data_IF_194959979460
#
_entry.id   IF_194959979460
#
_cell.length_a   1.000
_cell.length_b   1.000
_cell.length_c   1.000
_cell.angle_alpha   90.00
_cell.angle_beta   90.00
_cell.angle_gamma   90.00
#
_symmetry.space_group_name_H-M   'P 1'
#
loop_
_entity.id
_entity.type
_entity.pdbx_description
1 polymer ?
#
# COMPACT_ATOMS: atom_id res chain seq x y z
N UNK A 1 25.27 2.76 6.41
CA UNK A 1 23.30 3.10 6.74
C UNK A 1 22.05 2.37 6.39
N UNK A 2 21.56 1.09 6.07
CA UNK A 2 20.92 0.29 5.29
C UNK A 2 19.53 0.02 6.56
N UNK A 3 18.66 0.21 6.40
CA UNK A 3 17.41 -0.03 6.60
C UNK A 3 17.37 -1.60 5.81
N UNK A 4 16.24 -2.50 6.71
CA UNK A 4 16.00 -3.24 6.00
C UNK A 4 14.24 -3.53 6.61
N UNK A 5 13.62 -3.71 5.73
CA UNK A 5 12.18 -3.94 5.67
C UNK A 5 11.70 -5.10 4.89
N UNK A 6 11.03 -5.68 5.89
CA UNK A 6 10.17 -7.13 5.39
C UNK A 6 8.90 -6.76 5.47
N UNK A 7 8.08 -8.10 4.67
CA UNK A 7 6.72 -7.91 4.90
C UNK A 7 6.37 -9.41 5.63
N UNK A 8 5.55 -10.10 6.36
CA UNK A 8 5.54 -11.49 6.72
C UNK A 8 4.33 -11.90 6.06
N UNK A 9 3.76 -13.47 6.11
CA UNK A 9 2.72 -13.83 5.18
C UNK A 9 1.38 -13.37 5.79
N UNK A 10 1.49 -13.04 7.43
CA UNK A 10 0.02 -12.65 7.85
C UNK A 10 -0.47 -10.99 7.48
N UNK A 11 0.56 -10.65 7.45
CA UNK A 11 0.57 -8.85 6.69
C UNK A 11 0.25 -8.95 5.23
N UNK A 12 1.18 -10.12 4.29
CA UNK A 12 0.92 -10.03 2.56
C UNK A 12 -0.70 -9.77 2.25
N UNK A 13 -1.83 -10.64 2.75
CA UNK A 13 -2.82 -10.31 2.12
C UNK A 13 -3.70 -8.99 1.94
N UNK A 14 -3.39 -8.17 3.09
CA UNK A 14 -3.84 -6.99 3.45
C UNK A 14 -2.93 -6.01 2.23
N UNK A 15 -1.47 -6.07 2.43
CA UNK A 15 -0.59 -5.48 1.48
C UNK A 15 -1.19 -6.01 0.11
N UNK A 16 -1.07 -6.68 -0.22
CA UNK A 16 -1.49 -7.08 -1.34
C UNK A 16 -2.68 -6.13 -1.83
N UNK A 17 -3.80 -6.37 -1.36
CA UNK A 17 -5.03 -5.77 -1.29
C UNK A 17 -4.71 -4.17 -1.53
N UNK A 18 -4.23 -3.61 -0.90
CA UNK A 18 -3.46 -2.14 -1.12
C UNK A 18 -2.75 -1.68 -2.01
N UNK A 19 -1.94 -2.85 -2.71
CA UNK A 19 -1.49 -2.88 -3.95
C UNK A 19 -2.11 -2.80 -4.86
N UNK A 20 -2.87 -3.88 -4.87
CA UNK A 20 -3.86 -3.91 -6.23
C UNK A 20 -4.97 -2.46 -6.38
N UNK A 21 -5.46 -2.24 -5.46
CA UNK A 21 -6.42 -1.49 -5.55
C UNK A 21 -5.59 -0.12 -5.82
N UNK A 22 -4.28 0.27 -5.22
CA UNK A 22 -3.54 1.57 -6.06
C UNK A 22 -3.08 1.09 -6.94
N UNK A 23 -2.85 0.23 -7.51
CA UNK A 23 -1.95 -0.32 -9.43
C UNK A 23 -3.28 -0.04 -10.46
N UNK A 24 -4.67 -0.17 -9.73
CA UNK A 24 -5.71 -0.04 -10.76
C UNK A 24 -6.39 1.28 -11.06
N UNK A 25 -5.95 0.72 -12.83
CA UNK A 25 -5.94 2.05 -13.83
C UNK A 25 -7.07 3.18 -13.51
N UNK A 26 -7.75 2.87 -12.29
CA UNK A 26 -9.14 3.70 -11.99
C UNK A 26 -8.18 4.70 -10.87
N UNK A 27 -6.71 4.13 -9.94
CA UNK A 27 -7.14 5.59 -9.39
C UNK A 27 -5.61 5.88 -9.64
N UNK A 28 -5.55 6.01 -11.46
CA UNK A 28 -4.85 8.00 -11.92
C UNK A 28 -5.99 8.56 -12.79
N UNK A 29 -5.65 9.44 -13.00
CA UNK A 29 -6.04 10.72 -13.36
C UNK A 29 -5.71 10.98 -15.11
N UNK A 30 -5.97 11.59 -15.86
CA UNK A 30 -5.45 11.78 -17.29
C UNK A 30 -3.90 12.20 -17.43
N UNK A 31 -3.57 13.06 -15.77
CA UNK A 31 -2.35 13.44 -15.82
C UNK A 31 -1.29 12.54 -15.07
N UNK A 32 -1.73 11.30 -14.77
CA UNK A 32 -0.70 9.78 -14.44
C UNK A 32 -1.38 10.35 -12.70
N UNK A 33 -1.61 11.19 -11.70
CA UNK A 33 -1.67 11.42 -10.97
C UNK A 33 -2.74 10.78 -10.06
N UNK A 34 -2.25 10.13 -8.94
CA UNK A 34 -2.89 9.08 -8.26
C UNK A 34 -4.00 9.99 -7.09
N UNK A 35 -5.04 9.28 -7.77
CA UNK A 35 -6.79 9.69 -6.57
C UNK A 35 -6.13 9.70 -5.42
N UNK A 36 -5.47 8.04 -5.10
CA UNK A 36 -5.70 7.55 -3.10
C UNK A 36 -4.21 7.18 -3.34
N UNK A 37 -3.40 7.84 -2.29
CA UNK A 37 -2.32 7.34 -1.94
C UNK A 37 -1.49 6.11 -1.22
N UNK A 38 -0.45 5.51 -1.87
CA UNK A 38 -1.00 4.14 -1.34
C UNK A 38 -0.19 4.20 0.26
N UNK A 39 0.33 5.30 0.93
CA UNK A 39 0.53 5.72 1.99
C UNK A 39 -1.09 5.45 3.23
N UNK A 40 -1.82 5.82 2.28
CA UNK A 40 -3.63 6.01 2.82
C UNK A 40 -4.25 4.87 2.62
N UNK A 41 -3.69 3.83 2.05
CA UNK A 41 -4.10 2.50 2.14
C UNK A 41 -3.53 1.34 2.65
N UNK A 42 -1.96 1.66 3.24
CA UNK A 42 -0.93 0.91 3.73
C UNK A 42 -1.02 1.36 5.54
N UNK A 43 -1.87 2.94 6.14
CA UNK A 43 -1.16 3.43 7.13
C UNK A 43 -1.88 2.45 8.14
N UNK A 44 -2.90 1.97 8.51
CA UNK A 44 -3.73 1.23 8.94
C UNK A 44 -3.49 -0.31 9.16
N UNK A 45 -2.30 -0.94 8.18
CA UNK A 45 -1.77 -1.84 8.14
C UNK A 45 -0.69 -1.83 8.93
N UNK A 46 0.36 -0.93 8.44
CA UNK A 46 1.13 -0.75 9.10
C UNK A 46 1.64 -0.32 10.77
N UNK A 47 0.75 0.30 11.10
CA UNK A 47 -0.10 0.96 12.47
C UNK A 47 -0.40 0.02 13.23
N UNK A 48 -0.76 -1.39 13.15
CA UNK A 48 -1.16 -2.45 13.81
C UNK A 48 -0.23 -2.52 15.25
N UNK A 49 -0.51 -1.84 16.39
CA UNK A 49 -0.06 -2.81 17.31
C UNK A 49 -0.14 -4.23 18.05
N UNK A 50 0.21 -5.47 17.43
CA UNK A 50 -0.60 -6.99 17.44
C UNK A 50 -0.40 -6.93 19.04
#
# INVERSE_FOLDING_TARGET
DTAWYAAIDSEWPALKAAFETWLDPANFDSAGMQRRPLTRLTAGILNNPR
#
